data_IF_350643807179
#
_entry.id   IF_350643807179
#
_cell.length_a   1.000
_cell.length_b   1.000
_cell.length_c   1.000
_cell.angle_alpha   90.00
_cell.angle_beta   90.00
_cell.angle_gamma   90.00
#
_symmetry.space_group_name_H-M   'P 1'
#
loop_
_entity.id
_entity.type
_entity.pdbx_description
1 polymer ?
#
# COMPACT_ATOMS: atom_id res chain seq x y z
N UNK A 1 -1.09 4.27 28.13
CA UNK A 1 0.14 3.50 28.22
C UNK A 1 1.83 4.33 27.74
N UNK A 2 1.94 5.10 28.04
CA UNK A 2 3.10 5.79 27.91
C UNK A 2 4.18 5.65 29.05
N UNK A 3 3.96 4.66 30.09
CA UNK A 3 4.41 4.43 31.89
C UNK A 3 5.58 4.35 31.75
N UNK A 4 6.41 3.58 30.54
CA UNK A 4 7.95 3.23 30.41
C UNK A 4 8.45 3.87 29.58
N UNK A 5 8.69 5.41 29.19
CA UNK A 5 9.45 6.08 28.14
C UNK A 5 10.67 6.25 29.00
N UNK A 6 12.14 5.78 28.94
CA UNK A 6 13.23 5.91 29.09
C UNK A 6 13.76 7.58 29.73
N UNK A 7 12.75 8.27 29.09
CA UNK A 7 12.91 10.25 29.43
C UNK A 7 11.95 10.58 30.12
N UNK A 8 12.02 9.45 30.83
CA UNK A 8 11.00 10.07 32.48
C UNK A 8 11.49 9.90 33.35
N UNK A 9 12.86 9.63 33.78
CA UNK A 9 13.63 9.94 34.74
C UNK A 9 14.47 10.85 34.88
N UNK A 10 13.97 12.16 35.89
CA UNK A 10 14.25 13.01 36.22
C UNK A 10 15.43 12.99 37.15
N UNK A 11 16.69 13.54 36.74
CA UNK A 11 17.77 13.55 38.09
C UNK A 11 17.53 14.39 39.11
N UNK A 12 18.64 14.06 40.01
CA UNK A 12 17.94 14.47 41.32
C UNK A 12 18.98 16.04 41.31
N UNK A 13 17.98 16.84 41.35
CA UNK A 13 17.92 18.39 41.19
C UNK A 13 17.10 19.14 42.84
N UNK A 14 17.68 20.17 42.73
CA UNK A 14 16.94 21.38 44.13
C UNK A 14 15.51 21.03 43.60
N UNK A 15 15.77 22.01 42.19
CA UNK A 15 13.90 22.15 41.95
C UNK A 15 13.77 21.44 40.56
N UNK A 16 12.39 20.25 40.68
CA UNK A 16 12.17 19.56 39.63
C UNK A 16 10.79 20.23 39.43
N UNK A 17 10.38 20.85 37.85
CA UNK A 17 9.28 20.82 37.71
C UNK A 17 8.51 20.13 36.25
N UNK A 18 7.78 19.40 36.61
CA UNK A 18 7.10 18.60 35.68
C UNK A 18 5.66 18.94 35.40
N UNK A 19 5.43 18.67 33.69
CA UNK A 19 3.90 19.00 33.12
C UNK A 19 3.53 17.55 33.23
N UNK A 20 2.20 16.83 33.69
CA UNK A 20 2.14 16.09 33.45
C UNK A 20 0.57 15.96 32.80
N UNK A 21 -0.21 15.87 32.25
CA UNK A 21 -1.42 15.59 31.30
C UNK A 21 -2.20 14.32 32.14
N UNK A 22 -3.02 14.99 33.43
CA UNK A 22 -4.11 14.29 33.62
C UNK A 22 -5.05 13.98 32.94
N UNK A 23 -5.30 13.11 32.34
CA UNK A 23 -6.25 12.54 31.41
C UNK A 23 -7.72 12.35 32.31
N UNK A 24 -8.07 11.98 33.85
CA UNK A 24 -8.82 11.26 34.31
C UNK A 24 -9.14 10.15 34.08
N UNK A 25 -8.70 9.05 33.70
CA UNK A 25 -8.32 7.80 33.38
C UNK A 25 -9.09 7.63 31.84
N UNK A 26 -9.50 8.70 31.04
CA UNK A 26 -9.49 8.73 29.77
C UNK A 26 -8.76 7.57 28.84
N UNK A 27 -9.41 6.70 28.27
CA UNK A 27 -8.71 5.72 27.29
C UNK A 27 -8.19 6.96 26.29
N UNK A 28 -7.34 6.48 25.26
CA UNK A 28 -6.98 6.34 24.24
C UNK A 28 -7.98 5.89 23.21
N UNK A 29 -8.78 6.49 22.82
CA UNK A 29 -9.08 5.88 21.25
C UNK A 29 -8.39 5.93 19.99
N UNK A 30 -7.90 4.78 19.34
CA UNK A 30 -7.45 4.40 18.59
C UNK A 30 -8.22 4.59 17.48
N UNK A 31 -8.05 4.97 16.55
CA UNK A 31 -8.89 4.72 15.00
C UNK A 31 -8.48 3.93 14.11
N UNK A 32 -8.86 3.07 13.85
CA UNK A 32 -8.89 1.89 13.16
C UNK A 32 -9.50 2.46 11.36
N UNK A 33 -7.84 2.38 11.01
CA UNK A 33 -9.05 3.11 9.47
C UNK A 33 -8.96 1.44 8.25
N UNK A 34 -9.97 1.80 7.53
CA UNK A 34 -10.23 1.23 6.65
C UNK A 34 -9.35 0.89 5.71
N UNK A 35 -8.55 -0.24 5.35
CA UNK A 35 -8.05 -0.87 4.69
C UNK A 35 -8.74 -1.88 3.10
N UNK A 36 -8.58 -1.60 2.16
CA UNK A 36 -9.29 -2.68 1.30
C UNK A 36 -8.55 -3.26 0.61
N UNK A 37 -8.33 -4.23 0.36
CA UNK A 37 -7.61 -5.69 -0.61
C UNK A 37 -8.50 -5.85 -1.37
N UNK A 38 -7.56 -5.38 -2.72
CA UNK A 38 -8.23 -6.04 -4.07
C UNK A 38 -7.39 -6.79 -5.08
N UNK A 39 -7.81 -7.96 -5.20
CA UNK A 39 -7.54 -9.01 -5.89
C UNK A 39 -7.82 -9.22 -7.33
N UNK A 40 -6.97 -9.72 -8.27
CA UNK A 40 -7.18 -10.32 -9.59
C UNK A 40 -5.51 -9.90 -10.29
N UNK A 41 -5.85 -10.78 -11.38
CA UNK A 41 -5.16 -10.33 -12.51
C UNK A 41 -4.26 -9.48 -13.15
N UNK A 42 -4.03 -8.77 -12.96
CA UNK A 42 -2.93 -7.27 -13.06
C UNK A 42 -2.00 -7.78 -14.30
N UNK A 43 -1.32 -8.84 -14.17
CA UNK A 43 -0.35 -9.18 -14.99
C UNK A 43 -0.34 -9.97 -16.22
N UNK A 44 -1.38 -10.15 -16.48
CA UNK A 44 -2.32 -11.38 -17.69
C UNK A 44 -1.48 -12.36 -17.60
N UNK A 45 -1.52 -13.23 -16.56
CA UNK A 45 -0.61 -14.53 -16.43
C UNK A 45 0.76 -14.21 -16.28
N UNK A 46 1.38 -13.47 -16.71
CA UNK A 46 3.03 -13.39 -16.04
C UNK A 46 3.34 -13.45 -14.87
N UNK A 47 2.41 -13.45 -13.77
CA UNK A 47 3.20 -13.75 -12.50
C UNK A 47 3.59 -14.98 -12.18
N UNK A 48 4.07 -15.64 -11.93
CA UNK A 48 4.17 -17.07 -12.13
C UNK A 48 4.95 -17.26 -10.50
N UNK A 49 5.00 -16.77 -9.56
CA UNK A 49 5.06 -17.16 -7.97
C UNK A 49 4.12 -17.87 -7.75
N UNK A 50 3.97 -18.42 -6.57
CA UNK A 50 3.51 -18.67 -5.91
C UNK A 50 2.22 -17.80 -4.72
N UNK A 51 1.33 -18.03 -4.77
CA UNK A 51 0.61 -16.96 -3.85
C UNK A 51 0.86 -16.30 -2.60
N UNK A 52 1.60 -17.40 -1.83
CA UNK A 52 2.58 -16.76 -0.43
C UNK A 52 3.65 -16.22 -0.27
N UNK A 53 4.46 -15.89 -1.74
CA UNK A 53 5.07 -15.42 -2.17
C UNK A 53 4.65 -13.88 -2.93
N UNK A 54 4.01 -13.51 -3.09
CA UNK A 54 3.26 -12.26 -3.96
C UNK A 54 3.08 -11.66 -2.70
N UNK A 55 3.48 -10.16 -2.51
CA UNK A 55 3.31 -8.84 -1.82
C UNK A 55 2.41 -8.45 -1.87
N UNK A 56 1.49 -7.66 -0.89
CA UNK A 56 0.35 -6.39 -1.39
C UNK A 56 1.33 -4.65 -1.50
N UNK A 57 0.94 -4.42 -2.26
CA UNK A 57 1.43 -3.61 -3.14
C UNK A 57 0.30 -2.17 -2.47
N UNK A 58 0.63 -1.44 -1.89
CA UNK A 58 -0.26 0.24 -1.38
C UNK A 58 -0.43 0.98 -3.01
N UNK A 59 -1.99 0.87 -3.06
CA UNK A 59 -2.20 1.88 -4.15
C UNK A 59 -2.99 3.13 -3.71
N UNK A 60 -2.91 4.20 -4.15
CA UNK A 60 -3.37 5.73 -3.92
C UNK A 60 -3.08 6.61 -5.43
N UNK A 61 -3.96 7.54 -5.00
CA UNK A 61 -4.19 8.63 -5.73
C UNK A 61 -2.42 9.02 -6.52
N UNK A 62 -1.79 9.07 -5.62
CA UNK A 62 -0.19 9.39 -6.12
C UNK A 62 0.88 8.51 -6.69
N UNK A 63 0.74 7.02 -6.28
CA UNK A 63 1.41 6.14 -6.76
C UNK A 63 0.93 6.04 -7.79
N UNK A 64 -0.16 5.56 -8.07
CA UNK A 64 -1.24 4.43 -9.92
C UNK A 64 -0.25 4.30 -10.97
N UNK A 65 0.37 5.40 -11.29
CA UNK A 65 1.45 5.44 -12.54
C UNK A 65 2.39 4.23 -12.53
N UNK A 66 3.18 4.74 -11.08
CA UNK A 66 4.60 4.16 -11.14
C UNK A 66 4.36 3.07 -10.50
N UNK A 67 3.13 2.48 -9.72
CA UNK A 67 2.98 0.53 -9.82
C UNK A 67 2.30 0.57 -11.12
N UNK A 68 1.53 0.48 -11.64
CA UNK A 68 0.94 0.15 -13.12
C UNK A 68 2.43 0.53 -13.98
N UNK A 69 3.40 1.18 -14.00
CA UNK A 69 4.83 0.58 -14.83
C UNK A 69 5.71 -0.21 -13.89
N UNK A 70 5.48 -0.67 -12.74
CA UNK A 70 6.40 -1.61 -12.22
C UNK A 70 6.05 -2.97 -12.27
N UNK A 71 4.10 -3.08 -12.72
CA UNK A 71 3.76 -4.05 -13.13
C UNK A 71 3.82 -4.59 -14.97
N UNK A 72 3.99 -4.07 -15.59
CA UNK A 72 4.25 -4.11 -16.77
C UNK A 72 3.15 -4.85 -17.51
N UNK A 73 2.30 -4.75 -17.32
CA UNK A 73 1.15 -5.46 -18.04
C UNK A 73 1.25 -5.49 -19.56
N UNK A 74 1.39 -6.58 -20.45
CA UNK A 74 1.85 -6.90 -21.48
C UNK A 74 0.23 -7.45 -22.62
N UNK A 75 0.00 -7.27 -23.35
CA UNK A 75 -0.93 -7.49 -24.44
C UNK A 75 -0.74 -8.02 -25.92
N UNK A 76 -1.08 -9.11 -25.90
CA UNK A 76 -0.40 -9.75 -27.43
C UNK A 76 -1.92 -10.00 -27.98
N UNK A 77 -2.46 -9.50 -28.54
CA UNK A 77 -3.88 -9.84 -29.54
C UNK A 77 -3.40 -9.61 -31.05
N UNK A 78 -4.36 -11.03 -32.12
CA UNK A 78 -5.05 -11.16 -32.82
C UNK A 78 -6.13 -10.35 -33.05
N UNK A 79 -6.20 -9.16 -33.99
CA UNK A 79 -7.43 -8.44 -34.21
C UNK A 79 -7.49 -8.70 -35.84
N UNK A 80 -8.68 -8.47 -36.30
CA UNK A 80 -8.66 -8.34 -38.03
C UNK A 80 -8.78 -7.35 -38.46
N UNK A 81 -7.91 -6.91 -39.76
CA UNK A 81 -7.19 -6.07 -40.54
C UNK A 81 -8.61 -5.20 -41.61
N UNK A 82 -9.23 -4.68 -40.75
CA UNK A 82 -10.12 -3.74 -41.50
C UNK A 82 -9.35 -2.38 -42.57
N UNK A 83 -7.92 -2.85 -42.59
CA UNK A 83 -7.53 -1.27 -43.37
C UNK A 83 -7.04 -2.14 -44.52
N UNK A 84 -6.27 -3.42 -45.24
CA UNK A 84 -5.90 -4.00 -45.99
C UNK A 84 -7.22 -4.39 -46.74
N UNK A 85 -8.14 -5.16 -46.50
CA UNK A 85 -9.61 -5.42 -46.85
C UNK A 85 -9.01 -6.46 -47.67
N UNK A 86 -8.21 -7.77 -47.22
CA UNK A 86 -7.90 -9.07 -47.37
C UNK A 86 -7.90 -9.86 -46.46
N UNK A 87 -8.93 -9.66 -45.60
CA UNK A 87 -9.59 -10.79 -44.36
C UNK A 87 -8.86 -11.39 -43.60
N UNK A 88 -7.66 -10.31 -43.45
CA UNK A 88 -6.30 -10.93 -42.64
C UNK A 88 -6.05 -10.34 -41.19
N UNK A 89 -5.41 -11.24 -40.55
CA UNK A 89 -5.71 -10.20 -39.44
C UNK A 89 -4.02 -9.92 -38.75
N UNK A 90 -4.03 -9.29 -37.68
CA UNK A 90 -2.77 -8.01 -37.54
C UNK A 90 -2.54 -8.29 -36.02
N UNK A 91 -1.47 -8.63 -36.09
CA UNK A 91 -0.74 -8.87 -34.60
C UNK A 91 -0.62 -7.23 -34.28
N UNK A 92 -1.09 -7.24 -32.62
CA UNK A 92 -1.69 -5.69 -32.15
C UNK A 92 -0.96 -5.96 -30.90
#
# INVERSE_FOLDING_TARGET
>A
MSSSSFQNEIPKARINIKLDLHTGGAQKKVELPLKLLVMGDYSNGQEQRPLSEREKLNINKNNFNSVLAEFQPSLKLAVPDTLAGDNTDTAV
#
